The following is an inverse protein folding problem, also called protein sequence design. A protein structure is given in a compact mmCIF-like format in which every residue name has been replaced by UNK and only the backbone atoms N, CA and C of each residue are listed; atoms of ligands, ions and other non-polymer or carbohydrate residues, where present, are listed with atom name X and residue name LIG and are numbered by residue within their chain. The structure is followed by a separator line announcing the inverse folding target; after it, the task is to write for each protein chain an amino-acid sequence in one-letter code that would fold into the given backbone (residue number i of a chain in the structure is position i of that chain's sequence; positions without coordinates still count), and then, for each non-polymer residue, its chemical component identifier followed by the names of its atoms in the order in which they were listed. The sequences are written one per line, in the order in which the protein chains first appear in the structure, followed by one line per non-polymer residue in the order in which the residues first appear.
data_IF_954361471645
#
_entry.id   IF_954361471645
#
_cell.length_a   1.000
_cell.length_b   1.000
_cell.length_c   1.000
_cell.angle_alpha   90.00
_cell.angle_beta   90.00
_cell.angle_gamma   90.00
#
_symmetry.space_group_name_H-M   'P 1'
#
loop_
_entity.id
_entity.type
_entity.pdbx_description
1 polymer ?
2 polymer ?
3 non-polymer ?
4 non-polymer ?
5 water ?
#
# COMPACT_ATOMS: atom_id res chain seq x y z
N UNK A 15 -28.47 -28.25 -10.10
CA UNK A 15 -28.53 -28.49 -11.53
C UNK A 15 -27.83 -27.36 -12.28
N UNK A 16 -26.83 -27.69 -13.10
CA UNK A 16 -26.14 -26.69 -13.92
C UNK A 16 -26.48 -26.91 -15.39
N UNK A 17 -26.02 -25.98 -16.22
CA UNK A 17 -26.15 -26.14 -17.66
C UNK A 17 -25.14 -25.24 -18.37
N UNK A 18 -24.88 -25.56 -19.63
CA UNK A 18 -24.01 -24.75 -20.47
C UNK A 18 -24.55 -24.78 -21.89
N UNK A 19 -24.67 -23.60 -22.50
CA UNK A 19 -25.15 -23.46 -23.87
C UNK A 19 -23.97 -22.99 -24.71
N UNK A 20 -23.69 -23.72 -25.78
CA UNK A 20 -22.50 -23.47 -26.59
C UNK A 20 -22.86 -23.49 -28.06
N UNK A 21 -22.12 -22.70 -28.83
CA UNK A 21 -22.27 -22.67 -30.28
C UNK A 21 -21.30 -23.64 -30.92
N UNK A 22 -21.82 -24.47 -31.83
CA UNK A 22 -21.00 -25.42 -32.57
C UNK A 22 -21.32 -25.30 -34.05
N UNK A 23 -20.43 -25.86 -34.87
CA UNK A 23 -20.60 -25.90 -36.32
C UNK A 23 -20.49 -27.34 -36.76
N UNK A 24 -21.61 -27.91 -37.19
CA UNK A 24 -21.62 -29.27 -37.73
C UNK A 24 -21.05 -29.26 -39.14
N UNK A 25 -20.29 -30.30 -39.48
CA UNK A 25 -19.83 -30.43 -40.85
C UNK A 25 -20.93 -30.96 -41.76
N UNK A 26 -21.97 -31.59 -41.18
CA UNK A 26 -23.13 -31.97 -41.98
C UNK A 26 -23.89 -30.74 -42.45
N UNK A 27 -24.09 -29.77 -41.55
CA UNK A 27 -24.74 -28.49 -41.85
C UNK A 27 -23.74 -27.38 -41.56
N UNK A 28 -22.81 -27.12 -42.48
CA UNK A 28 -21.77 -26.12 -42.20
C UNK A 28 -22.21 -24.67 -42.35
N UNK A 29 -23.36 -24.43 -42.98
CA UNK A 29 -23.75 -23.06 -43.29
C UNK A 29 -24.20 -22.29 -42.05
N UNK A 30 -24.99 -22.94 -41.19
CA UNK A 30 -25.58 -22.24 -40.05
C UNK A 30 -24.83 -22.57 -38.77
N UNK A 31 -25.35 -22.08 -37.64
CA UNK A 31 -24.78 -22.33 -36.33
C UNK A 31 -25.80 -23.07 -35.48
N UNK A 32 -25.37 -24.14 -34.83
CA UNK A 32 -26.25 -24.88 -33.93
C UNK A 32 -25.92 -24.53 -32.49
N UNK A 33 -26.67 -25.12 -31.57
CA UNK A 33 -26.49 -24.86 -30.15
C UNK A 33 -26.56 -26.17 -29.39
N UNK A 34 -25.67 -26.31 -28.42
CA UNK A 34 -25.67 -27.44 -27.50
C UNK A 34 -26.00 -26.93 -26.11
N UNK A 35 -27.01 -27.51 -25.49
CA UNK A 35 -27.38 -27.20 -24.11
C UNK A 35 -27.15 -28.47 -23.29
N UNK A 36 -26.02 -28.52 -22.58
CA UNK A 36 -25.67 -29.65 -21.74
C UNK A 36 -26.03 -29.30 -20.30
N UNK A 37 -26.79 -30.17 -19.64
CA UNK A 37 -27.17 -29.99 -18.24
C UNK A 37 -26.79 -31.21 -17.42
N UNK A 38 -26.34 -30.98 -16.18
CA UNK A 38 -25.79 -32.04 -15.34
C UNK A 38 -25.93 -31.65 -13.87
N UNK A 39 -25.64 -32.60 -13.00
CA UNK A 39 -25.75 -32.43 -11.55
C UNK A 39 -25.16 -33.62 -10.81
N UNK A 40 -24.16 -33.44 -9.96
CA UNK A 40 -23.55 -32.13 -9.79
C UNK A 40 -22.28 -32.05 -10.64
N UNK A 41 -21.86 -33.20 -11.18
CA UNK A 41 -20.67 -33.27 -12.03
C UNK A 41 -21.05 -33.90 -13.36
N UNK A 42 -20.23 -33.61 -14.38
CA UNK A 42 -20.48 -34.16 -15.71
C UNK A 42 -20.30 -35.68 -15.76
N UNK A 43 -19.61 -36.25 -14.77
CA UNK A 43 -19.33 -37.69 -14.78
C UNK A 43 -20.57 -38.50 -14.42
N UNK A 44 -21.40 -37.98 -13.52
CA UNK A 44 -22.58 -38.72 -13.06
C UNK A 44 -23.70 -38.75 -14.08
N UNK A 45 -23.45 -38.37 -15.32
CA UNK A 45 -24.48 -38.34 -16.33
C UNK A 45 -24.92 -36.91 -16.64
N UNK A 46 -25.42 -36.72 -17.85
CA UNK A 46 -25.85 -35.40 -18.27
C UNK A 46 -26.88 -35.53 -19.37
N UNK A 47 -27.61 -34.44 -19.61
CA UNK A 47 -28.55 -34.32 -20.70
C UNK A 47 -27.95 -33.36 -21.72
N UNK A 48 -27.98 -33.76 -22.99
CA UNK A 48 -27.40 -32.98 -24.07
C UNK A 48 -28.45 -32.78 -25.15
N UNK A 49 -28.57 -31.55 -25.65
CA UNK A 49 -29.59 -31.17 -26.61
C UNK A 49 -28.95 -30.37 -27.74
N UNK A 50 -29.28 -30.73 -28.97
CA UNK A 50 -28.87 -29.99 -30.16
C UNK A 50 -30.08 -29.29 -30.76
N UNK A 51 -29.88 -28.07 -31.25
CA UNK A 51 -30.99 -27.30 -31.79
C UNK A 51 -30.47 -26.29 -32.81
N UNK A 52 -31.29 -26.02 -33.83
CA UNK A 52 -30.95 -25.06 -34.87
C UNK A 52 -31.93 -23.90 -34.90
N UNK A 53 -32.63 -23.64 -33.79
CA UNK A 53 -33.68 -22.65 -33.78
C UNK A 53 -34.96 -23.09 -34.45
N UNK A 54 -35.14 -24.38 -34.67
CA UNK A 54 -36.36 -24.93 -35.27
C UNK A 54 -36.67 -26.30 -34.69
N UNK A 55 -35.80 -27.28 -34.95
CA UNK A 55 -35.94 -28.59 -34.34
C UNK A 55 -34.99 -28.72 -33.16
N UNK A 56 -35.16 -29.79 -32.41
CA UNK A 56 -34.31 -30.04 -31.24
C UNK A 56 -34.21 -31.54 -31.01
N UNK A 57 -32.98 -32.02 -30.80
CA UNK A 57 -32.72 -33.41 -30.50
C UNK A 57 -32.09 -33.50 -29.12
N UNK A 58 -32.67 -34.35 -28.27
CA UNK A 58 -32.23 -34.47 -26.89
C UNK A 58 -31.87 -35.92 -26.58
N UNK A 59 -30.76 -36.10 -25.88
CA UNK A 59 -30.37 -37.43 -25.41
C UNK A 59 -29.81 -37.34 -24.01
N UNK A 60 -30.03 -38.41 -23.25
CA UNK A 60 -29.52 -38.52 -21.89
C UNK A 60 -28.38 -39.52 -21.87
N UNK A 61 -27.19 -39.05 -21.52
CA UNK A 61 -26.00 -39.88 -21.42
C UNK A 61 -25.81 -40.25 -19.96
N UNK A 62 -26.04 -41.51 -19.62
CA UNK A 62 -25.96 -41.96 -18.24
C UNK A 62 -24.51 -42.02 -17.79
N UNK A 63 -24.33 -42.33 -16.49
CA UNK A 63 -22.99 -42.50 -15.96
C UNK A 63 -22.30 -43.73 -16.54
N UNK A 64 -23.07 -44.81 -16.74
CA UNK A 64 -22.51 -46.02 -17.32
C UNK A 64 -22.04 -45.81 -18.74
N UNK A 65 -22.75 -44.97 -19.50
CA UNK A 65 -22.36 -44.72 -20.89
C UNK A 65 -21.07 -43.92 -20.97
N UNK A 66 -20.79 -43.07 -19.98
CA UNK A 66 -19.54 -42.32 -19.98
C UNK A 66 -18.38 -43.26 -19.70
N UNK A 67 -18.55 -44.19 -18.74
CA UNK A 67 -17.52 -45.19 -18.48
C UNK A 67 -17.26 -46.06 -19.71
N UNK A 68 -18.35 -46.55 -20.33
CA UNK A 68 -18.20 -47.40 -21.51
C UNK A 68 -17.47 -46.69 -22.63
N UNK A 69 -17.79 -45.41 -22.84
CA UNK A 69 -17.16 -44.67 -23.94
C UNK A 69 -15.66 -44.52 -23.72
N UNK A 70 -15.25 -44.32 -22.47
CA UNK A 70 -13.83 -44.19 -22.16
C UNK A 70 -13.13 -45.54 -22.24
N UNK A 71 -13.79 -46.61 -21.77
CA UNK A 71 -13.17 -47.93 -21.78
C UNK A 71 -13.00 -48.45 -23.20
N UNK A 72 -13.98 -48.21 -24.07
CA UNK A 72 -13.88 -48.66 -25.46
C UNK A 72 -12.74 -47.99 -26.23
N UNK A 73 -12.11 -46.95 -25.67
CA UNK A 73 -10.92 -46.37 -26.27
C UNK A 73 -9.73 -46.41 -25.32
N UNK A 74 -9.83 -47.18 -24.23
CA UNK A 74 -8.72 -47.41 -23.31
C UNK A 74 -8.15 -46.09 -22.78
N UNK A 75 -9.05 -45.14 -22.51
CA UNK A 75 -8.69 -43.86 -21.91
C UNK A 75 -9.15 -43.84 -20.46
N UNK A 76 -8.30 -43.33 -19.58
CA UNK A 76 -8.68 -43.17 -18.19
C UNK A 76 -9.90 -42.26 -18.08
N UNK A 77 -10.82 -42.65 -17.22
CA UNK A 77 -12.06 -41.96 -17.05
C UNK A 77 -11.90 -40.48 -16.74
N UNK A 78 -11.13 -40.20 -15.74
CA UNK A 78 -10.90 -38.80 -15.37
C UNK A 78 -10.39 -37.98 -16.54
N UNK A 79 -9.46 -38.54 -17.32
CA UNK A 79 -8.96 -37.84 -18.50
C UNK A 79 -10.04 -37.71 -19.57
N UNK A 80 -10.94 -38.70 -19.67
CA UNK A 80 -11.99 -38.65 -20.69
C UNK A 80 -13.08 -37.65 -20.31
N UNK A 81 -13.56 -37.72 -19.06
CA UNK A 81 -14.53 -36.74 -18.59
C UNK A 81 -13.98 -35.33 -18.74
N UNK A 82 -12.67 -35.17 -18.57
CA UNK A 82 -12.05 -33.88 -18.83
C UNK A 82 -12.12 -33.47 -20.29
N UNK A 83 -12.21 -34.45 -21.19
CA UNK A 83 -12.32 -34.13 -22.62
C UNK A 83 -13.75 -33.80 -23.01
N UNK A 84 -14.74 -34.33 -22.28
CA UNK A 84 -16.12 -33.93 -22.51
C UNK A 84 -16.33 -32.46 -22.19
N UNK A 85 -15.86 -32.03 -21.01
CA UNK A 85 -15.95 -30.62 -20.64
C UNK A 85 -15.29 -29.73 -21.68
N UNK A 86 -14.16 -30.18 -22.24
CA UNK A 86 -13.44 -29.36 -23.20
C UNK A 86 -14.17 -29.30 -24.54
N UNK A 87 -14.92 -30.34 -24.89
CA UNK A 87 -15.61 -30.44 -26.17
C UNK A 87 -17.08 -30.04 -26.10
N UNK A 88 -17.80 -30.43 -25.06
CA UNK A 88 -19.23 -30.18 -24.97
C UNK A 88 -19.58 -28.92 -24.21
N UNK A 89 -18.70 -28.46 -23.32
CA UNK A 89 -18.96 -27.29 -22.49
C UNK A 89 -18.18 -26.06 -22.96
N UNK A 90 -17.62 -26.10 -24.18
CA UNK A 90 -16.93 -24.96 -24.79
C UNK A 90 -15.86 -24.38 -23.86
N UNK A 91 -15.05 -25.27 -23.29
CA UNK A 91 -13.97 -24.83 -22.43
C UNK A 91 -12.63 -25.41 -22.79
N UNK A 92 -12.13 -25.08 -23.98
CA UNK A 92 -10.86 -25.63 -24.44
C UNK A 92 -10.27 -24.75 -25.53
N UNK A 93 -8.96 -24.90 -25.72
CA UNK A 93 -8.26 -24.30 -26.83
C UNK A 93 -8.25 -22.79 -26.80
N UNK A 94 -7.64 -22.16 -27.83
CA UNK A 94 -6.88 -22.79 -28.92
C UNK A 94 -5.55 -23.40 -28.42
N UNK A 95 -4.98 -24.35 -29.16
CA UNK A 95 -5.51 -24.80 -30.44
C UNK A 95 -6.15 -26.18 -30.35
N UNK A 96 -7.09 -26.33 -29.42
CA UNK A 96 -7.87 -27.57 -29.32
C UNK A 96 -8.93 -27.55 -30.42
N UNK A 97 -8.73 -28.36 -31.45
CA UNK A 97 -9.66 -28.46 -32.56
C UNK A 97 -10.62 -29.60 -32.32
N UNK A 98 -11.90 -29.36 -32.57
CA UNK A 98 -12.94 -30.38 -32.44
C UNK A 98 -13.83 -30.34 -33.66
N UNK A 99 -14.30 -31.52 -34.06
CA UNK A 99 -15.19 -31.68 -35.20
C UNK A 99 -16.47 -32.33 -34.71
N UNK A 100 -17.62 -31.80 -35.14
CA UNK A 100 -18.92 -32.26 -34.69
C UNK A 100 -19.73 -32.75 -35.88
N UNK A 101 -20.33 -33.92 -35.73
CA UNK A 101 -21.15 -34.52 -36.77
C UNK A 101 -22.51 -34.88 -36.19
N UNK A 102 -23.55 -34.75 -37.02
CA UNK A 102 -24.87 -35.18 -36.61
C UNK A 102 -25.62 -35.67 -37.84
N UNK A 103 -26.24 -36.83 -37.72
CA UNK A 103 -27.06 -37.42 -38.76
C UNK A 103 -28.51 -37.36 -38.32
N UNK A 104 -29.33 -36.59 -39.05
CA UNK A 104 -30.73 -36.47 -38.69
C UNK A 104 -31.51 -37.75 -38.93
N UNK A 105 -30.93 -38.72 -39.65
CA UNK A 105 -31.60 -40.00 -39.87
C UNK A 105 -31.41 -40.94 -38.69
N UNK A 106 -30.15 -41.19 -38.29
CA UNK A 106 -29.86 -42.05 -37.17
C UNK A 106 -29.90 -41.34 -35.83
N UNK A 107 -29.89 -40.00 -35.84
CA UNK A 107 -29.92 -39.20 -34.62
C UNK A 107 -28.73 -39.50 -33.71
N UNK A 108 -27.59 -39.79 -34.33
CA UNK A 108 -26.35 -40.01 -33.60
C UNK A 108 -25.51 -38.75 -33.67
N UNK A 109 -25.01 -38.32 -32.52
CA UNK A 109 -24.14 -37.16 -32.41
C UNK A 109 -22.70 -37.66 -32.24
N UNK A 110 -21.84 -37.32 -33.18
CA UNK A 110 -20.43 -37.69 -33.14
C UNK A 110 -19.58 -36.46 -32.93
N UNK A 111 -18.51 -36.61 -32.16
CA UNK A 111 -17.52 -35.55 -32.05
C UNK A 111 -16.15 -36.16 -31.81
N UNK A 112 -15.12 -35.48 -32.30
CA UNK A 112 -13.76 -35.99 -32.25
C UNK A 112 -12.79 -34.82 -32.10
N UNK A 113 -11.67 -35.10 -31.42
CA UNK A 113 -10.59 -34.13 -31.27
C UNK A 113 -9.56 -34.38 -32.37
N UNK A 114 -9.30 -33.35 -33.17
CA UNK A 114 -8.46 -33.48 -34.35
C UNK A 114 -7.06 -32.95 -34.07
N UNK A 115 -6.07 -33.81 -34.23
CA UNK A 115 -4.67 -33.41 -34.25
C UNK A 115 -4.13 -33.53 -35.67
N UNK A 116 -2.89 -33.06 -35.85
CA UNK A 116 -2.29 -33.03 -37.19
C UNK A 116 -2.03 -34.43 -37.72
N UNK A 117 -1.93 -35.44 -36.85
CA UNK A 117 -1.60 -36.79 -37.28
C UNK A 117 -2.57 -37.86 -36.79
N UNK A 118 -3.51 -37.53 -35.89
CA UNK A 118 -4.44 -38.53 -35.37
C UNK A 118 -5.71 -37.81 -34.94
N UNK A 119 -6.84 -38.51 -35.05
CA UNK A 119 -8.13 -38.01 -34.58
C UNK A 119 -8.71 -38.99 -33.58
N UNK A 120 -9.08 -38.51 -32.40
CA UNK A 120 -9.64 -39.32 -31.35
C UNK A 120 -11.17 -39.21 -31.40
N UNK A 121 -11.83 -40.29 -31.82
CA UNK A 121 -13.30 -40.34 -31.82
C UNK A 121 -13.76 -40.41 -30.37
N UNK A 122 -14.27 -39.30 -29.85
CA UNK A 122 -14.51 -39.17 -28.42
C UNK A 122 -15.89 -39.64 -27.98
N UNK A 123 -16.92 -39.44 -28.79
CA UNK A 123 -18.26 -39.75 -28.35
C UNK A 123 -19.20 -40.04 -29.50
N UNK A 124 -20.24 -40.82 -29.20
CA UNK A 124 -21.30 -41.11 -30.16
C UNK A 124 -22.59 -41.22 -29.36
N UNK A 125 -23.35 -40.13 -29.32
CA UNK A 125 -24.55 -40.02 -28.51
C UNK A 125 -25.78 -40.02 -29.40
N UNK A 126 -26.82 -40.73 -28.95
CA UNK A 126 -28.09 -40.81 -29.67
C UNK A 126 -29.05 -39.79 -29.09
N UNK A 127 -29.39 -38.78 -29.88
CA UNK A 127 -30.27 -37.69 -29.47
C UNK A 127 -31.57 -37.84 -30.26
N UNK A 128 -32.59 -38.43 -29.65
CA UNK A 128 -33.86 -38.60 -30.33
C UNK A 128 -34.57 -37.25 -30.48
N UNK A 129 -35.29 -37.11 -31.60
CA UNK A 129 -35.94 -35.84 -31.90
C UNK A 129 -37.10 -35.60 -30.95
N UNK A 130 -37.21 -34.37 -30.45
CA UNK A 130 -38.28 -34.03 -29.51
C UNK A 130 -39.53 -33.65 -30.29
N UNK A 131 -40.69 -33.81 -29.63
CA UNK A 131 -41.95 -33.55 -30.30
C UNK A 131 -42.27 -32.05 -30.33
N UNK A 132 -41.97 -31.32 -29.26
CA UNK A 132 -42.23 -29.88 -29.18
C UNK A 132 -40.89 -29.16 -29.00
N UNK A 133 -40.18 -28.89 -30.09
CA UNK A 133 -38.91 -28.16 -29.97
C UNK A 133 -39.06 -26.71 -29.56
N UNK A 134 -40.21 -26.09 -29.84
CA UNK A 134 -40.40 -24.69 -29.47
C UNK A 134 -40.40 -24.53 -27.95
N UNK A 135 -41.03 -25.47 -27.24
CA UNK A 135 -41.01 -25.44 -25.78
C UNK A 135 -39.58 -25.49 -25.24
N UNK A 136 -38.71 -26.25 -25.91
CA UNK A 136 -37.32 -26.34 -25.48
C UNK A 136 -36.58 -25.04 -25.83
N UNK A 137 -36.82 -24.51 -27.02
CA UNK A 137 -36.16 -23.27 -27.41
C UNK A 137 -36.60 -22.11 -26.51
N UNK A 138 -37.88 -22.06 -26.15
CA UNK A 138 -38.35 -20.99 -25.28
C UNK A 138 -37.72 -21.07 -23.90
N UNK A 139 -37.69 -22.27 -23.31
CA UNK A 139 -37.04 -22.44 -22.02
C UNK A 139 -35.56 -22.07 -22.10
N UNK A 140 -34.91 -22.37 -23.22
CA UNK A 140 -33.51 -21.99 -23.40
C UNK A 140 -33.36 -20.47 -23.41
N UNK A 141 -34.26 -19.76 -24.08
CA UNK A 141 -34.15 -18.30 -24.12
C UNK A 141 -34.53 -17.70 -22.78
N UNK A 142 -35.53 -18.28 -22.09
CA UNK A 142 -35.85 -17.82 -20.75
C UNK A 142 -34.66 -17.97 -19.82
N UNK A 143 -33.88 -19.04 -19.97
CA UNK A 143 -32.69 -19.20 -19.15
C UNK A 143 -31.65 -18.12 -19.47
N UNK A 144 -31.44 -17.82 -20.75
CA UNK A 144 -30.47 -16.81 -21.10
C UNK A 144 -30.89 -15.43 -20.61
N UNK A 145 -32.18 -15.10 -20.72
CA UNK A 145 -32.66 -13.81 -20.21
C UNK A 145 -32.52 -13.73 -18.71
N UNK A 146 -32.85 -14.81 -18.00
CA UNK A 146 -32.67 -14.83 -16.55
C UNK A 146 -31.20 -14.69 -16.17
N UNK A 147 -30.31 -15.30 -16.96
CA UNK A 147 -28.88 -15.19 -16.67
C UNK A 147 -28.38 -13.77 -16.89
N UNK A 148 -28.82 -13.13 -17.98
CA UNK A 148 -28.43 -11.75 -18.24
C UNK A 148 -28.91 -10.84 -17.12
N UNK A 149 -30.13 -11.07 -16.63
CA UNK A 149 -30.65 -10.26 -15.52
C UNK A 149 -29.84 -10.50 -14.25
N UNK A 150 -29.45 -11.74 -13.99
CA UNK A 150 -28.61 -12.02 -12.83
C UNK A 150 -27.23 -11.36 -12.97
N UNK A 151 -26.66 -11.40 -14.17
CA UNK A 151 -25.33 -10.85 -14.37
C UNK A 151 -25.32 -9.33 -14.18
N UNK A 152 -26.29 -8.64 -14.78
CA UNK A 152 -26.34 -7.19 -14.63
C UNK A 152 -26.65 -6.77 -13.20
N UNK A 153 -27.26 -7.64 -12.40
CA UNK A 153 -27.43 -7.33 -10.98
C UNK A 153 -26.12 -7.45 -10.23
N UNK A 154 -25.31 -8.45 -10.56
CA UNK A 154 -23.99 -8.59 -9.94
C UNK A 154 -23.06 -7.48 -10.40
N UNK A 155 -23.23 -6.99 -11.62
CA UNK A 155 -22.50 -5.80 -12.07
C UNK A 155 -22.81 -4.61 -11.17
N UNK A 156 -24.10 -4.31 -11.00
CA UNK A 156 -24.49 -3.13 -10.24
C UNK A 156 -24.10 -3.26 -8.77
N UNK A 157 -24.07 -4.48 -8.24
CA UNK A 157 -23.69 -4.66 -6.84
C UNK A 157 -22.17 -4.60 -6.65
N UNK A 158 -21.41 -5.09 -7.63
CA UNK A 158 -19.95 -4.99 -7.56
C UNK A 158 -19.48 -3.58 -7.88
N UNK A 159 -20.10 -2.95 -8.87
CA UNK A 159 -19.76 -1.56 -9.18
C UNK A 159 -20.03 -0.64 -7.99
N UNK A 160 -21.09 -0.94 -7.23
CA UNK A 160 -21.38 -0.13 -6.05
C UNK A 160 -20.34 -0.31 -4.96
N UNK A 161 -19.73 -1.50 -4.86
CA UNK A 161 -18.71 -1.71 -3.84
C UNK A 161 -17.43 -0.95 -4.15
N UNK A 162 -17.13 -0.71 -5.43
CA UNK A 162 -15.94 0.07 -5.77
C UNK A 162 -16.15 1.55 -5.51
N UNK A 163 -17.35 2.06 -5.79
CA UNK A 163 -17.66 3.44 -5.45
C UNK A 163 -17.55 3.68 -3.96
N UNK A 164 -17.83 2.66 -3.15
CA UNK A 164 -17.66 2.77 -1.71
C UNK A 164 -16.21 2.56 -1.31
N UNK A 165 -15.54 1.57 -1.90
CA UNK A 165 -14.14 1.32 -1.57
C UNK A 165 -13.27 2.50 -1.97
N UNK A 166 -13.58 3.15 -3.09
CA UNK A 166 -12.81 4.31 -3.52
C UNK A 166 -13.15 5.56 -2.73
N UNK A 167 -14.36 5.65 -2.16
CA UNK A 167 -14.65 6.78 -1.29
C UNK A 167 -14.09 6.56 0.11
N UNK A 168 -13.96 5.30 0.54
CA UNK A 168 -13.21 5.03 1.76
C UNK A 168 -11.74 5.37 1.58
N UNK A 169 -11.19 5.09 0.41
CA UNK A 169 -9.80 5.44 0.13
C UNK A 169 -9.62 6.95 0.03
N UNK A 170 -10.59 7.66 -0.58
CA UNK A 170 -10.49 9.11 -0.68
C UNK A 170 -10.64 9.79 0.67
N UNK A 171 -11.37 9.17 1.59
CA UNK A 171 -11.48 9.75 2.94
C UNK A 171 -10.18 9.59 3.71
N UNK A 172 -9.56 8.40 3.65
CA UNK A 172 -8.29 8.19 4.32
C UNK A 172 -7.22 9.07 3.71
N UNK A 173 -7.25 9.26 2.39
CA UNK A 173 -6.24 10.07 1.72
C UNK A 173 -6.30 11.51 2.19
N UNK A 174 -7.51 12.06 2.31
CA UNK A 174 -7.65 13.43 2.79
C UNK A 174 -7.39 13.58 4.27
N UNK A 175 -7.70 12.54 5.05
CA UNK A 175 -7.48 12.61 6.49
C UNK A 175 -6.03 12.40 6.85
N UNK A 176 -5.32 11.53 6.12
CA UNK A 176 -3.91 11.30 6.43
C UNK A 176 -3.06 12.50 6.02
N UNK A 177 -3.41 13.16 4.91
CA UNK A 177 -2.73 14.41 4.56
C UNK A 177 -2.98 15.51 5.58
N UNK A 178 -4.05 15.40 6.38
CA UNK A 178 -4.20 16.30 7.51
C UNK A 178 -3.28 15.92 8.66
N UNK A 179 -2.99 14.62 8.82
CA UNK A 179 -1.98 14.22 9.80
C UNK A 179 -0.60 14.71 9.39
N UNK A 180 -0.28 14.66 8.09
CA UNK A 180 1.01 15.11 7.61
C UNK A 180 1.14 16.62 7.79
N UNK A 181 0.08 17.37 7.47
CA UNK A 181 0.13 18.82 7.64
C UNK A 181 0.18 19.21 9.11
N UNK A 182 -0.50 18.44 9.97
CA UNK A 182 -0.44 18.73 11.40
C UNK A 182 0.92 18.40 11.98
N UNK A 183 1.51 17.33 11.51
CA UNK A 183 2.82 16.96 11.95
C UNK A 183 3.85 17.99 11.52
N UNK A 184 3.77 18.46 10.29
CA UNK A 184 4.67 19.49 9.79
C UNK A 184 4.47 20.80 10.55
N UNK A 185 3.23 21.16 10.83
CA UNK A 185 2.97 22.36 11.62
C UNK A 185 3.48 22.21 13.05
N UNK A 186 3.54 20.97 13.55
CA UNK A 186 4.11 20.74 14.88
C UNK A 186 5.61 20.88 14.85
N UNK A 187 6.27 20.18 13.92
CA UNK A 187 7.73 20.25 13.83
C UNK A 187 8.21 21.66 13.54
N UNK A 188 7.40 22.46 12.83
CA UNK A 188 7.76 23.85 12.63
C UNK A 188 7.64 24.64 13.93
N UNK A 189 6.57 24.43 14.70
CA UNK A 189 6.43 25.10 15.98
C UNK A 189 7.45 24.63 17.00
N UNK A 190 7.95 23.40 16.87
CA UNK A 190 9.01 22.95 17.77
C UNK A 190 10.33 23.66 17.45
N UNK A 191 10.61 23.89 16.17
CA UNK A 191 11.84 24.61 15.81
C UNK A 191 11.72 26.09 16.14
N UNK A 192 10.52 26.67 16.00
CA UNK A 192 10.33 28.06 16.39
C UNK A 192 10.55 28.25 17.88
N UNK A 193 9.97 27.36 18.70
CA UNK A 193 10.19 27.43 20.14
C UNK A 193 11.66 27.21 20.50
N UNK A 194 12.35 26.37 19.74
CA UNK A 194 13.77 26.12 20.01
C UNK A 194 14.61 27.34 19.70
N UNK A 195 14.30 28.04 18.60
CA UNK A 195 15.09 29.22 18.24
C UNK A 195 14.80 30.38 19.19
N UNK A 196 13.52 30.59 19.53
CA UNK A 196 13.17 31.67 20.45
C UNK A 196 13.92 31.56 21.76
N UNK A 197 14.08 30.33 22.27
CA UNK A 197 14.82 30.15 23.52
C UNK A 197 16.32 30.25 23.28
N UNK A 198 16.79 29.70 22.15
CA UNK A 198 18.22 29.76 21.85
C UNK A 198 18.69 31.20 21.66
N UNK A 199 17.83 32.07 21.13
CA UNK A 199 18.22 33.47 20.96
C UNK A 199 18.28 34.20 22.29
N UNK A 200 17.40 33.85 23.24
CA UNK A 200 17.46 34.44 24.57
C UNK A 200 18.77 34.09 25.25
N UNK A 201 19.22 32.83 25.11
CA UNK A 201 20.46 32.42 25.76
C UNK A 201 21.67 33.06 25.08
N UNK A 202 21.59 33.31 23.77
CA UNK A 202 22.65 34.03 23.10
C UNK A 202 22.63 35.51 23.48
N UNK A 203 21.43 36.08 23.65
CA UNK A 203 21.32 37.47 24.12
C UNK A 203 21.86 37.61 25.53
N UNK A 204 21.71 36.58 26.36
CA UNK A 204 22.24 36.63 27.72
C UNK A 204 23.76 36.51 27.71
N UNK A 205 24.31 35.60 26.89
CA UNK A 205 25.76 35.47 26.79
C UNK A 205 26.37 36.76 26.26
N UNK A 206 25.72 37.37 25.26
CA UNK A 206 26.19 38.64 24.74
C UNK A 206 26.16 39.73 25.81
N UNK A 207 25.17 39.68 26.72
CA UNK A 207 25.11 40.66 27.79
C UNK A 207 26.18 40.41 28.84
N UNK A 208 26.51 39.13 29.09
CA UNK A 208 27.60 38.83 30.02
C UNK A 208 28.94 39.19 29.42
N UNK A 209 29.08 39.09 28.10
CA UNK A 209 30.32 39.52 27.46
C UNK A 209 30.54 41.03 27.64
N UNK A 210 29.49 41.81 27.41
CA UNK A 210 29.57 43.25 27.64
C UNK A 210 29.78 43.57 29.10
N UNK A 211 29.22 42.75 30.00
CA UNK A 211 29.47 42.94 31.42
C UNK A 211 30.94 42.70 31.76
N UNK A 212 31.53 41.65 31.18
CA UNK A 212 32.95 41.42 31.34
C UNK A 212 33.75 42.55 30.71
N UNK A 213 33.30 43.04 29.54
CA UNK A 213 33.99 44.15 28.89
C UNK A 213 33.84 45.43 29.70
N UNK A 214 32.68 45.68 30.25
CA UNK A 214 32.46 46.86 31.04
C UNK A 214 33.28 46.83 32.31
N UNK A 215 33.42 45.67 32.91
CA UNK A 215 34.20 45.56 34.13
C UNK A 215 35.66 45.89 33.88
N UNK A 216 36.22 45.38 32.78
CA UNK A 216 37.61 45.68 32.46
C UNK A 216 37.80 47.14 32.08
N UNK A 217 36.79 47.76 31.47
CA UNK A 217 36.90 49.17 31.11
C UNK A 217 36.80 50.06 32.35
N UNK A 218 35.84 49.77 33.24
CA UNK A 218 35.73 50.55 34.47
C UNK A 218 36.89 50.29 35.42
N UNK A 219 37.64 49.20 35.21
CA UNK A 219 38.85 48.96 36.00
C UNK A 219 39.99 49.86 35.56
N UNK A 220 40.15 50.04 34.24
CA UNK A 220 41.21 50.91 33.73
C UNK A 220 40.97 52.36 34.12
N UNK A 221 39.72 52.77 34.26
CA UNK A 221 39.43 54.13 34.73
C UNK A 221 39.80 54.28 36.20
N UNK A 222 39.54 53.26 37.02
CA UNK A 222 39.88 53.33 38.43
C UNK A 222 41.39 53.26 38.66
N UNK A 223 42.14 52.72 37.71
CA UNK A 223 43.59 52.68 37.84
C UNK A 223 44.20 54.01 37.40
N UNK A 224 43.72 54.56 36.28
CA UNK A 224 44.25 55.83 35.78
C UNK A 224 43.99 56.99 36.72
N UNK A 225 42.96 56.88 37.55
CA UNK A 225 42.62 57.96 38.47
C UNK A 225 43.17 57.80 39.90
N UNK A 226 43.36 56.56 40.35
CA UNK A 226 43.87 56.34 41.70
C UNK A 226 45.38 56.39 41.76
N UNK A 227 46.06 55.87 40.74
CA UNK A 227 47.52 55.86 40.72
C UNK A 227 48.12 54.77 41.58
N UNK B 2 64.65 68.13 66.47
CA UNK B 2 64.12 66.79 66.24
C UNK B 2 64.83 66.09 65.09
N UNK B 3 64.69 64.77 65.03
CA UNK B 3 65.25 63.96 63.95
C UNK B 3 64.31 64.08 62.75
N UNK B 4 64.55 65.13 61.94
CA UNK B 4 63.64 65.43 60.84
C UNK B 4 63.65 64.32 59.80
N UNK B 5 64.82 63.92 59.33
CA UNK B 5 64.91 62.91 58.28
C UNK B 5 64.34 61.57 58.75
N UNK B 6 64.50 61.24 60.03
CA UNK B 6 63.91 60.02 60.57
C UNK B 6 62.39 60.04 60.41
N UNK B 7 61.76 61.16 60.78
CA UNK B 7 60.30 61.23 60.72
C UNK B 7 59.81 61.21 59.27
N UNK B 8 60.46 61.97 58.39
CA UNK B 8 60.03 62.01 57.00
C UNK B 8 60.19 60.65 56.32
N UNK B 9 61.30 59.97 56.59
CA UNK B 9 61.55 58.68 55.96
C UNK B 9 60.59 57.61 56.50
N UNK B 10 60.48 57.51 57.82
CA UNK B 10 59.62 56.48 58.41
C UNK B 10 58.16 56.69 58.01
N UNK B 11 57.76 57.93 57.72
CA UNK B 11 56.40 58.18 57.27
C UNK B 11 56.26 57.88 55.78
N UNK B 12 57.27 58.21 54.98
CA UNK B 12 57.24 57.88 53.56
C UNK B 12 57.22 56.37 53.34
N UNK B 13 57.98 55.63 54.15
CA UNK B 13 57.96 54.19 54.03
C UNK B 13 56.61 53.61 54.44
N UNK B 14 55.87 54.30 55.30
CA UNK B 14 54.58 53.77 55.73
C UNK B 14 53.52 53.96 54.65
N UNK B 15 53.49 55.13 54.01
CA UNK B 15 52.51 55.36 52.95
C UNK B 15 52.80 54.48 51.75
N UNK B 16 54.08 54.22 51.45
CA UNK B 16 54.40 53.30 50.37
C UNK B 16 53.96 51.89 50.73
N UNK B 17 54.15 51.49 51.99
CA UNK B 17 53.69 50.18 52.43
C UNK B 17 52.17 50.10 52.44
N UNK B 18 51.50 51.19 52.85
CA UNK B 18 50.05 51.15 52.95
C UNK B 18 49.39 51.19 51.57
N UNK B 19 49.91 52.02 50.66
CA UNK B 19 49.32 52.10 49.33
C UNK B 19 49.54 50.81 48.55
N UNK B 20 50.70 50.17 48.71
CA UNK B 20 50.93 48.89 48.06
C UNK B 20 49.99 47.82 48.60
N UNK B 21 49.74 47.82 49.92
CA UNK B 21 48.79 46.89 50.49
C UNK B 21 47.40 47.08 49.91
N UNK B 22 46.97 48.33 49.76
CA UNK B 22 45.69 48.60 49.12
C UNK B 22 45.74 48.31 47.63
N UNK B 23 46.91 48.49 47.01
CA UNK B 23 47.08 48.18 45.60
C UNK B 23 46.81 46.72 45.31
N UNK B 24 47.43 45.82 46.08
CA UNK B 24 47.23 44.40 45.87
C UNK B 24 45.80 43.98 46.21
N UNK B 25 45.19 44.62 47.23
CA UNK B 25 43.85 44.25 47.63
C UNK B 25 42.83 44.58 46.53
N UNK B 26 42.92 45.78 45.96
CA UNK B 26 42.02 46.16 44.88
C UNK B 26 42.26 45.36 43.61
N UNK B 27 43.47 44.82 43.42
CA UNK B 27 43.70 43.95 42.27
C UNK B 27 43.05 42.59 42.49
N UNK B 28 43.13 42.05 43.71
CA UNK B 28 42.50 40.77 44.00
C UNK B 28 40.99 40.86 43.88
N UNK B 29 40.40 41.96 44.36
CA UNK B 29 38.97 42.13 44.26
C UNK B 29 38.52 42.20 42.80
N UNK B 30 39.36 42.77 41.93
CA UNK B 30 39.03 42.81 40.51
C UNK B 30 39.06 41.41 39.91
N UNK B 31 40.13 40.65 40.18
CA UNK B 31 40.19 39.27 39.69
C UNK B 31 39.03 38.45 40.18
N UNK B 32 38.54 38.72 41.40
CA UNK B 32 37.42 37.97 41.94
C UNK B 32 36.15 38.24 41.15
N UNK B 33 35.92 39.51 40.79
CA UNK B 33 34.75 39.84 39.98
C UNK B 33 34.90 39.34 38.55
N UNK B 34 36.12 39.35 38.02
CA UNK B 34 36.37 38.80 36.69
C UNK B 34 36.10 37.30 36.69
N UNK B 35 36.64 36.58 37.68
CA UNK B 35 36.39 35.14 37.76
C UNK B 35 34.92 34.84 37.94
N UNK B 36 34.18 35.78 38.52
CA UNK B 36 32.75 35.61 38.73
C UNK B 36 31.97 35.67 37.42
N UNK B 37 32.33 36.63 36.57
CA UNK B 37 31.67 36.80 35.28
C UNK B 37 32.06 35.69 34.32
N UNK B 38 33.36 35.37 34.25
CA UNK B 38 33.80 34.32 33.34
C UNK B 38 33.24 32.97 33.74
N UNK B 39 32.95 32.76 35.02
CA UNK B 39 32.28 31.54 35.44
C UNK B 39 30.80 31.57 35.05
N UNK B 40 30.13 32.70 35.31
CA UNK B 40 28.72 32.81 34.95
C UNK B 40 28.52 32.70 33.45
N UNK B 41 29.49 33.19 32.66
CA UNK B 41 29.40 33.05 31.21
C UNK B 41 29.63 31.61 30.77
N UNK B 42 30.52 30.89 31.46
CA UNK B 42 30.75 29.49 31.12
C UNK B 42 29.54 28.62 31.47
N UNK B 43 28.73 29.04 32.45
CA UNK B 43 27.54 28.25 32.77
C UNK B 43 26.39 28.54 31.81
N UNK B 44 26.21 29.80 31.43
CA UNK B 44 25.25 30.12 30.39
C UNK B 44 25.63 29.50 29.06
N UNK B 45 26.93 29.34 28.81
CA UNK B 45 27.37 28.68 27.58
C UNK B 45 27.05 27.19 27.62
N UNK B 46 27.18 26.56 28.79
CA UNK B 46 26.83 25.15 28.91
C UNK B 46 25.32 24.95 28.88
N UNK B 47 24.56 25.89 29.46
CA UNK B 47 23.10 25.81 29.40
C UNK B 47 22.61 25.94 27.96
N UNK B 48 23.36 26.65 27.12
CA UNK B 48 22.96 26.79 25.73
C UNK B 48 23.24 25.53 24.93
N UNK B 49 24.37 24.88 25.18
CA UNK B 49 24.65 23.61 24.50
C UNK B 49 23.75 22.50 25.02
N UNK B 50 23.36 22.57 26.30
CA UNK B 50 22.33 21.68 26.81
C UNK B 50 21.02 21.86 26.04
N UNK B 51 20.62 23.11 25.83
CA UNK B 51 19.40 23.40 25.08
C UNK B 51 19.51 22.93 23.64
N UNK B 52 20.72 22.95 23.07
CA UNK B 52 20.91 22.47 21.71
C UNK B 52 20.84 20.94 21.66
N UNK B 53 21.64 20.26 22.48
CA UNK B 53 21.67 18.80 22.47
C UNK B 53 20.32 18.21 22.83
N UNK B 54 19.53 18.92 23.65
CA UNK B 54 18.21 18.44 24.01
C UNK B 54 17.27 18.45 22.81
N UNK B 55 17.39 19.46 21.96
CA UNK B 55 16.60 19.48 20.73
C UNK B 55 17.14 18.49 19.70
N UNK B 56 18.46 18.42 19.55
CA UNK B 56 19.03 17.48 18.59
C UNK B 56 18.74 16.04 18.98
N UNK B 57 18.57 15.77 20.27
CA UNK B 57 18.20 14.42 20.70
C UNK B 57 16.74 14.12 20.35
N UNK B 58 15.87 15.12 20.44
CA UNK B 58 14.47 14.92 20.06
C UNK B 58 14.33 14.60 18.58
N UNK B 59 15.07 15.32 17.73
CA UNK B 59 15.06 15.02 16.30
C UNK B 59 15.60 13.63 16.02
N UNK B 60 16.61 13.21 16.78
CA UNK B 60 17.21 11.90 16.54
C UNK B 60 16.25 10.77 16.92
N UNK B 61 15.37 11.01 17.90
CA UNK B 61 14.44 9.98 18.33
C UNK B 61 13.21 9.90 17.42
N UNK B 62 12.77 11.03 16.87
CA UNK B 62 11.59 11.05 16.03
C UNK B 62 11.84 10.53 14.62
N UNK B 63 13.07 10.12 14.30
CA UNK B 63 13.35 9.64 12.94
C UNK B 63 12.54 8.39 12.61
N UNK B 64 12.34 7.52 13.61
CA UNK B 64 11.55 6.32 13.36
C UNK B 64 10.13 6.64 12.92
N UNK B 65 9.50 7.61 13.59
CA UNK B 65 8.16 8.02 13.18
C UNK B 65 8.19 8.74 11.84
N UNK B 66 9.25 9.51 11.57
CA UNK B 66 9.36 10.21 10.29
C UNK B 66 9.38 9.23 9.13
N UNK B 67 10.17 8.16 9.25
CA UNK B 67 10.26 7.18 8.18
C UNK B 67 8.92 6.49 7.95
N UNK B 68 8.20 6.17 9.02
CA UNK B 68 6.92 5.48 8.88
C UNK B 68 5.87 6.37 8.24
N UNK B 69 5.81 7.64 8.65
CA UNK B 69 4.81 8.55 8.09
C UNK B 69 5.06 8.81 6.61
N UNK B 70 6.33 8.93 6.21
CA UNK B 70 6.64 9.09 4.80
C UNK B 70 6.32 7.83 4.01
N UNK B 71 6.64 6.66 4.57
CA UNK B 71 6.31 5.40 3.90
C UNK B 71 4.82 5.25 3.70
N UNK B 72 4.02 5.71 4.67
CA UNK B 72 2.58 5.56 4.56
C UNK B 72 1.99 6.50 3.50
N UNK B 73 2.51 7.72 3.41
CA UNK B 73 2.00 8.66 2.41
C UNK B 73 2.38 8.25 0.99
N UNK B 74 3.44 7.45 0.84
CA UNK B 74 3.78 6.92 -0.48
C UNK B 74 2.75 5.89 -0.94
N UNK B 75 2.18 5.12 -0.01
CA UNK B 75 1.16 4.15 -0.36
C UNK B 75 -0.20 4.78 -0.60
N UNK B 76 -0.44 5.98 -0.07
CA UNK B 76 -1.76 6.59 -0.18
C UNK B 76 -1.84 7.53 -1.37
N UNK B 77 -0.76 8.28 -1.67
CA UNK B 77 -0.75 9.20 -2.80
C UNK B 77 -0.46 8.44 -4.10
N UNK B 78 -1.37 7.52 -4.43
CA UNK B 78 -1.28 6.72 -5.65
C UNK B 78 -2.59 5.99 -5.93
#
# INVERSE_FOLDING_TARGET
MGSSHHHHHHSQGSMERKISRIHLVSEPSITHFLQVSWEKTLESGFVITLTDGHSAWTGTVSESEISQEADDMAMEKGKYVGELRKALLSGAGPADVYTFNFSKESCYFFFEKNLKDVSFRLGSFNLEKVENPAEVIRELICYCLDTIAENQAKNEHLQKENERLLRDWNDVQGRFEKCVSAKEALETDLYKRFILVLNEKKTKIRSLHNKLLNAAQEREKDIKQEG
MARSMEQQEDSLEKVIKDTESLFKTREKEYQETIDQIELELATAKNDMNRHLHEYMEMCSMKRGLDVQMETCRRLITQSGDR
#
